data_IF_154398353497
#
_entry.id   IF_154398353497
#
_cell.length_a   1.000
_cell.length_b   1.000
_cell.length_c   1.000
_cell.angle_alpha   90.00
_cell.angle_beta   90.00
_cell.angle_gamma   90.00
#
_symmetry.space_group_name_H-M   'P 1'
#
loop_
_entity.id
_entity.type
_entity.pdbx_description
1 polymer ?
#
# COMPACT_ATOMS: atom_id res chain seq x y z
N UNK A 1 -18.99 4.60 36.53
CA UNK A 1 -20.36 4.58 36.03
C UNK A 1 -19.92 5.58 34.26
N UNK A 2 -18.77 4.54 33.58
CA UNK A 2 -19.23 5.58 31.95
C UNK A 2 -18.44 4.18 31.47
N UNK A 3 -19.71 4.01 30.24
CA UNK A 3 -19.58 2.61 29.46
C UNK A 3 -19.36 3.47 28.02
N UNK A 4 -18.26 2.88 27.27
CA UNK A 4 -17.84 3.60 26.17
C UNK A 4 -18.38 2.16 25.02
N UNK A 5 -18.89 2.93 24.26
CA UNK A 5 -19.80 1.71 23.01
C UNK A 5 -18.61 1.46 22.01
N UNK A 6 -18.62 0.59 22.02
CA UNK A 6 -17.31 -0.18 20.71
C UNK A 6 -18.17 -0.25 19.40
N UNK A 7 -18.20 0.70 18.81
CA UNK A 7 -18.84 0.74 17.33
C UNK A 7 -17.89 -0.36 15.96
N UNK A 8 -18.88 -1.23 15.66
CA UNK A 8 -17.94 -2.10 14.67
C UNK A 8 -18.34 -1.50 13.28
N UNK A 9 -17.22 -1.42 12.64
CA UNK A 9 -17.24 -0.86 10.99
C UNK A 9 -17.01 -2.37 10.36
N UNK A 10 -17.87 -3.14 10.02
CA UNK A 10 -18.17 -3.84 8.91
C UNK A 10 -17.91 -3.52 7.02
N UNK A 11 -16.95 -3.96 6.62
CA UNK A 11 -16.39 -3.73 5.29
C UNK A 11 -17.13 -4.61 4.21
N UNK A 12 -18.11 -3.86 4.04
CA UNK A 12 -18.67 -4.65 2.84
C UNK A 12 -18.17 -4.83 1.77
N UNK A 13 -17.83 -5.95 1.31
CA UNK A 13 -17.73 -6.67 -0.09
C UNK A 13 -18.35 -6.23 -1.03
N UNK A 14 -18.10 -5.68 -1.89
CA UNK A 14 -18.87 -5.31 -3.13
C UNK A 14 -18.45 -6.77 -4.02
N UNK A 15 -19.68 -7.36 -4.02
CA UNK A 15 -19.51 -8.88 -5.24
C UNK A 15 -20.47 -7.71 -6.56
N UNK A 16 -19.67 -7.98 -7.23
CA UNK A 16 -20.02 -7.49 -9.20
C UNK A 16 -20.69 -8.59 -9.40
N UNK A 17 -22.24 -8.91 -9.52
CA UNK A 17 -22.19 -10.10 -10.18
C UNK A 17 -21.98 -9.53 -12.16
N UNK A 18 -21.14 -10.81 -12.33
CA UNK A 18 -21.09 -11.21 -13.69
C UNK A 18 -22.46 -11.70 -13.97
N UNK A 19 -23.18 -11.18 -14.90
CA UNK A 19 -24.62 -11.54 -15.92
C UNK A 19 -23.60 -12.55 -16.86
N UNK A 20 -24.23 -13.91 -16.60
CA UNK A 20 -24.04 -14.69 -17.82
C UNK A 20 -25.42 -14.87 -18.52
N UNK A 21 -25.18 -14.36 -19.85
CA UNK A 21 -26.02 -14.32 -20.75
C UNK A 21 -25.95 -15.89 -20.97
N UNK A 22 -26.69 -16.87 -20.61
CA UNK A 22 -27.10 -18.05 -21.36
C UNK A 22 -28.10 -18.04 -21.77
N UNK A 23 -27.78 -18.27 -23.68
CA UNK A 23 -29.42 -18.63 -24.53
C UNK A 23 -29.64 -19.75 -24.68
N UNK A 24 -30.85 -20.09 -23.57
CA UNK A 24 -31.61 -21.35 -23.88
C UNK A 24 -32.14 -21.40 -24.50
N UNK A 25 -31.80 -22.38 -25.64
CA UNK A 25 -32.49 -23.07 -26.66
C UNK A 25 -33.99 -23.54 -26.55
N UNK A 26 -35.27 -23.24 -26.49
CA UNK A 26 -35.87 -24.06 -26.43
C UNK A 26 -37.07 -25.07 -27.53
N UNK A 27 -36.30 -26.23 -27.48
CA UNK A 27 -37.38 -27.04 -28.25
C UNK A 27 -38.86 -26.79 -27.78
N UNK A 28 -40.03 -27.23 -28.85
CA UNK A 28 -40.98 -27.20 -28.45
C UNK A 28 -40.90 -28.20 -29.23
N UNK A 29 -41.74 -29.41 -28.31
CA UNK A 29 -42.36 -30.76 -29.46
C UNK A 29 -43.67 -30.52 -28.98
N UNK A 30 -44.32 -30.17 -30.31
CA UNK A 30 -45.78 -30.69 -30.92
C UNK A 30 -46.19 -31.90 -31.09
N UNK A 31 -46.58 -32.55 -30.20
CA UNK A 31 -47.60 -33.76 -30.63
C UNK A 31 -48.75 -33.42 -31.68
N UNK A 32 -49.23 -34.83 -32.84
CA UNK A 32 -49.39 -34.64 -33.97
C UNK A 32 -50.92 -35.07 -33.41
N UNK A 33 -51.39 -34.19 -34.36
CA UNK A 33 -53.07 -34.64 -34.57
C UNK A 33 -53.11 -34.63 -36.08
N UNK A 34 -53.92 -35.57 -36.50
CA UNK A 34 -54.48 -36.17 -38.29
C UNK A 34 -55.44 -35.22 -37.99
N UNK A 35 -55.54 -34.86 -39.36
CA UNK A 35 -56.63 -34.85 -40.58
C UNK A 35 -56.72 -34.20 -41.68
N UNK A 36 -57.49 -34.53 -42.63
CA UNK A 36 -57.77 -34.14 -44.08
C UNK A 36 -57.29 -33.19 -45.46
N UNK A 37 -57.47 -33.35 -46.45
CA UNK A 37 -57.06 -32.52 -47.40
C UNK A 37 -58.32 -31.82 -48.39
N UNK A 38 -57.43 -30.42 -48.09
CA UNK A 38 -58.44 -29.78 -49.48
C UNK A 38 -57.93 -28.74 -49.77
N UNK A 39 -58.01 -28.84 -51.39
CA UNK A 39 -57.47 -28.29 -52.02
C UNK A 39 -57.99 -26.56 -52.12
N UNK A 40 -56.97 -25.56 -52.49
CA UNK A 40 -57.59 -24.24 -52.69
C UNK A 40 -56.15 -23.53 -53.59
N UNK A 41 -56.58 -23.28 -54.19
CA UNK A 41 -55.33 -22.50 -55.23
C UNK A 41 -55.99 -20.88 -54.72
N UNK A 42 -55.20 -20.06 -54.21
CA UNK A 42 -54.94 -18.73 -54.51
C UNK A 42 -53.76 -18.04 -53.68
N UNK A 43 -52.93 -17.15 -54.61
CA UNK A 43 -51.75 -16.29 -53.82
C UNK A 43 -50.80 -16.87 -53.06
N UNK A 44 -49.85 -16.57 -54.05
CA UNK A 44 -48.36 -16.91 -53.55
C UNK A 44 -47.71 -15.72 -53.02
N UNK A 45 -47.51 -15.55 -51.89
CA UNK A 45 -46.68 -13.98 -51.24
C UNK A 45 -45.99 -13.65 -51.73
N UNK A 46 -46.32 -12.59 -52.74
CA UNK A 46 -45.19 -12.02 -53.37
C UNK A 46 -44.25 -11.52 -52.45
N UNK A 47 -42.81 -12.18 -51.85
CA UNK A 47 -41.75 -11.67 -51.57
C UNK A 47 -41.20 -10.04 -52.42
N UNK A 48 -41.23 -9.38 -51.83
CA UNK A 48 -40.49 -8.19 -52.36
C UNK A 48 -39.17 -8.90 -53.51
N UNK A 49 -39.36 -9.42 -54.46
CA UNK A 49 -37.87 -10.18 -55.30
C UNK A 49 -37.13 -9.18 -56.05
N UNK A 50 -36.52 -8.76 -55.42
CA UNK A 50 -35.01 -7.57 -55.80
C UNK A 50 -34.63 -8.86 -56.85
N UNK A 51 -35.37 -10.28 -57.18
CA UNK A 51 -34.53 -10.81 -58.40
C UNK A 51 -35.50 -10.71 -59.52
N UNK A 52 -36.78 -10.34 -59.33
CA UNK A 52 -37.48 -10.52 -60.67
C UNK A 52 -37.26 -8.73 -61.42
N UNK A 53 -36.25 -9.30 -63.21
CA UNK A 53 -36.15 -8.55 -63.79
C UNK A 53 -34.65 -8.69 -63.64
N UNK A 54 -33.85 -9.62 -62.68
CA UNK A 54 -32.11 -9.11 -62.93
C UNK A 54 -31.99 -10.54 -63.61
N UNK A 55 -30.77 -10.64 -64.70
CA UNK A 55 -30.61 -11.61 -65.45
C UNK A 55 -29.69 -12.67 -64.03
N UNK A 56 -29.73 -13.64 -64.61
CA UNK A 56 -29.19 -15.26 -63.25
C UNK A 56 -27.62 -14.31 -63.42
N UNK A 57 -26.95 -13.83 -64.17
CA UNK A 57 -25.48 -13.35 -64.10
C UNK A 57 -25.39 -12.22 -63.11
N UNK A 58 -26.52 -11.14 -63.35
CA UNK A 58 -26.14 -9.87 -62.29
C UNK A 58 -26.75 -10.38 -61.03
N UNK A 59 -27.58 -11.62 -60.46
CA UNK A 59 -27.68 -11.90 -59.26
C UNK A 59 -26.48 -12.47 -58.40
N UNK A 60 -25.66 -13.56 -59.80
CA UNK A 60 -24.42 -13.52 -58.67
C UNK A 60 -23.79 -12.94 -58.66
N UNK A 61 -23.28 -11.29 -59.81
CA UNK A 61 -22.59 -10.29 -59.35
C UNK A 61 -22.64 -9.75 -57.92
N UNK A 62 -24.14 -9.44 -57.88
CA UNK A 62 -24.63 -9.05 -56.08
C UNK A 62 -24.18 -9.72 -55.82
N UNK A 63 -24.29 -11.02 -55.00
CA UNK A 63 -24.38 -11.70 -53.79
C UNK A 63 -22.47 -11.79 -54.05
N UNK A 64 -21.51 -11.54 -55.07
CA UNK A 64 -20.39 -12.14 -54.76
C UNK A 64 -19.92 -10.55 -54.41
N UNK A 65 -20.45 -9.35 -54.73
CA UNK A 65 -20.27 -8.38 -54.48
C UNK A 65 -20.24 -7.73 -52.87
N UNK A 66 -21.50 -8.35 -52.30
CA UNK A 66 -22.07 -9.16 -50.94
C UNK A 66 -20.93 -9.43 -50.05
N UNK A 67 -20.71 -11.04 -50.66
CA UNK A 67 -20.01 -11.54 -49.41
C UNK A 67 -18.42 -10.57 -50.07
N UNK A 68 -17.87 -10.16 -50.99
CA UNK A 68 -16.57 -9.50 -50.63
C UNK A 68 -16.81 -8.70 -49.37
N UNK A 69 -17.87 -7.58 -49.54
CA UNK A 69 -18.16 -7.02 -48.36
C UNK A 69 -17.91 -7.32 -47.55
N UNK A 70 -18.97 -8.65 -46.83
CA UNK A 70 -19.06 -9.03 -45.48
C UNK A 70 -17.91 -9.57 -45.29
N UNK A 71 -17.23 -10.19 -45.86
CA UNK A 71 -15.84 -11.03 -45.92
C UNK A 71 -14.93 -9.66 -45.50
N UNK A 72 -14.85 -8.44 -46.26
CA UNK A 72 -14.02 -7.36 -45.92
C UNK A 72 -14.24 -7.06 -44.25
N UNK A 73 -15.59 -6.90 -43.88
CA UNK A 73 -16.18 -6.38 -42.46
C UNK A 73 -15.62 -7.57 -41.86
N UNK A 74 -15.98 -8.46 -41.78
CA UNK A 74 -15.53 -9.83 -40.88
C UNK A 74 -14.08 -9.86 -40.36
N UNK A 75 -13.13 -9.84 -41.15
CA UNK A 75 -11.66 -9.31 -41.12
C UNK A 75 -11.39 -8.19 -40.49
N UNK A 76 -11.66 -6.97 -40.63
CA UNK A 76 -12.03 -5.97 -39.50
C UNK A 76 -12.45 -6.42 -38.34
N UNK A 77 -13.53 -7.06 -38.16
CA UNK A 77 -14.03 -7.02 -36.86
C UNK A 77 -12.95 -8.36 -36.51
N UNK A 78 -12.77 -9.49 -36.86
CA UNK A 78 -11.38 -10.19 -36.40
C UNK A 78 -10.63 -9.22 -35.91
N UNK A 79 -9.29 -8.52 -36.95
CA UNK A 79 -8.44 -7.80 -36.29
C UNK A 79 -9.03 -7.17 -35.20
N UNK A 80 -10.10 -6.61 -34.62
CA UNK A 80 -10.17 -5.43 -33.69
C UNK A 80 -10.60 -6.42 -32.30
N UNK A 81 -11.11 -7.75 -32.62
CA UNK A 81 -11.13 -8.53 -31.69
C UNK A 81 -9.78 -9.14 -31.04
N UNK A 82 -9.09 -9.76 -32.04
CA UNK A 82 -7.93 -10.25 -31.53
C UNK A 82 -6.58 -8.95 -30.93
N UNK A 83 -7.15 -7.38 -31.46
CA UNK A 83 -6.13 -6.70 -30.48
C UNK A 83 -6.72 -6.37 -28.74
N UNK A 84 -8.21 -6.61 -28.43
CA UNK A 84 -9.21 -6.63 -27.66
C UNK A 84 -8.65 -7.42 -26.84
N UNK A 85 -8.14 -9.05 -27.76
CA UNK A 85 -7.83 -10.10 -26.58
C UNK A 85 -6.37 -10.19 -26.10
N UNK A 86 -5.56 -9.11 -26.79
CA UNK A 86 -4.57 -8.97 -26.54
C UNK A 86 -4.16 -8.04 -25.34
N UNK A 87 -5.56 -6.95 -25.63
CA UNK A 87 -5.13 -5.60 -24.37
C UNK A 87 -6.03 -6.70 -23.09
N UNK A 88 -6.88 -7.70 -22.71
CA UNK A 88 -7.16 -8.34 -22.07
C UNK A 88 -5.91 -9.10 -21.12
N UNK A 89 -5.21 -9.69 -22.22
CA UNK A 89 -4.13 -10.76 -21.98
C UNK A 89 -3.51 -9.83 -20.89
N UNK A 90 -3.02 -8.76 -21.70
CA UNK A 90 -1.99 -7.72 -20.85
C UNK A 90 -2.38 -7.03 -19.29
N UNK A 91 -3.45 -6.69 -19.25
CA UNK A 91 -4.81 -6.56 -18.33
C UNK A 91 -4.70 -7.35 -16.95
N UNK A 92 -4.96 -8.69 -17.23
CA UNK A 92 -4.19 -9.70 -16.55
C UNK A 92 -3.24 -9.86 -15.99
N UNK A 93 -1.97 -9.84 -17.10
CA UNK A 93 -0.75 -9.95 -16.59
C UNK A 93 -0.56 -8.80 -15.54
N UNK A 94 -0.78 -7.89 -15.76
CA UNK A 94 -0.99 -6.12 -14.73
C UNK A 94 -1.62 -6.82 -13.23
N UNK A 95 -3.08 -7.32 -13.55
CA UNK A 95 -4.17 -7.38 -12.09
C UNK A 95 -3.12 -8.78 -11.16
N UNK A 96 -2.49 -10.14 -12.52
CA UNK A 96 -1.98 -10.78 -11.29
C UNK A 96 -0.55 -10.69 -10.57
N UNK A 97 0.06 -9.69 -11.31
CA UNK A 97 1.30 -8.55 -10.79
C UNK A 97 0.94 -7.70 -9.33
N UNK A 98 -0.31 -7.14 -9.41
CA UNK A 98 -0.69 -6.01 -8.56
C UNK A 98 -1.30 -7.06 -7.13
N UNK A 99 -1.85 -8.59 -7.67
CA UNK A 99 -2.45 -9.73 -6.91
C UNK A 99 -1.26 -9.66 -5.93
N UNK A 100 0.10 -10.18 -6.01
CA UNK A 100 1.21 -10.31 -5.77
C UNK A 100 1.70 -9.10 -4.80
N UNK A 101 2.03 -7.85 -5.42
CA UNK A 101 2.05 -6.94 -4.45
C UNK A 101 1.28 -6.57 -3.37
N UNK A 102 0.07 -6.88 -3.47
CA UNK A 102 -1.25 -6.55 -2.56
C UNK A 102 -1.01 -8.03 -1.61
N UNK A 103 -0.70 -9.05 -1.82
CA UNK A 103 -0.44 -10.00 -1.11
C UNK A 103 0.67 -10.42 -0.07
N UNK A 104 2.09 -9.24 -0.63
CA UNK A 104 3.14 -9.10 0.13
C UNK A 104 3.01 -7.85 1.32
N UNK A 105 2.27 -6.80 0.40
CA UNK A 105 1.95 -5.88 1.26
C UNK A 105 0.61 -6.12 2.63
N UNK A 106 -0.18 -7.15 2.60
CA UNK A 106 -0.63 -7.65 3.03
C UNK A 106 -0.01 -8.89 4.75
N UNK A 107 0.69 -9.04 3.95
CA UNK A 107 1.57 -9.86 4.90
C UNK A 107 2.74 -9.20 5.73
N UNK A 108 3.06 -7.71 4.62
CA UNK A 108 4.14 -6.83 6.08
C UNK A 108 3.09 -6.50 7.29
N UNK A 109 1.88 -6.04 6.61
CA UNK A 109 1.20 -5.52 7.19
C UNK A 109 0.46 -6.27 8.36
N UNK A 110 0.44 -7.44 8.66
CA UNK A 110 0.18 -8.48 9.20
C UNK A 110 1.48 -8.24 10.31
N UNK A 111 3.03 -8.34 9.60
CA UNK A 111 4.01 -8.49 10.22
C UNK A 111 3.92 -7.41 11.61
N UNK A 112 3.53 -6.25 11.17
CA UNK A 112 3.91 -5.03 11.75
C UNK A 112 3.13 -4.95 12.76
N UNK A 113 1.67 -5.39 12.67
CA UNK A 113 0.45 -5.10 13.65
C UNK A 113 1.11 -6.16 14.93
N UNK A 114 1.64 -7.85 14.21
CA UNK A 114 2.20 -8.09 15.32
C UNK A 114 3.66 -7.48 16.16
N UNK A 115 4.54 -6.75 15.24
CA UNK A 115 5.51 -6.42 16.15
C UNK A 115 5.03 -4.76 17.19
N UNK A 116 3.90 -4.22 16.57
CA UNK A 116 3.23 -3.00 17.57
C UNK A 116 2.48 -4.00 18.91
N UNK A 117 2.05 -5.42 18.63
CA UNK A 117 1.65 -6.15 19.71
C UNK A 117 2.81 -6.29 20.76
N UNK A 118 3.72 -6.79 19.97
CA UNK A 118 4.92 -6.78 20.55
C UNK A 118 5.45 -5.56 21.23
N UNK A 119 5.48 -4.73 21.03
CA UNK A 119 6.03 -3.46 21.44
C UNK A 119 4.74 -3.23 22.30
N UNK A 120 3.35 -3.28 22.45
CA UNK A 120 2.14 -2.83 23.58
C UNK A 120 2.75 -3.52 24.44
N UNK A 121 3.20 -4.89 24.68
CA UNK A 121 3.40 -5.90 25.56
C UNK A 121 4.39 -5.41 26.33
N UNK A 122 5.73 -4.93 25.87
CA UNK A 122 6.94 -4.86 26.88
C UNK A 122 6.93 -3.45 27.01
N UNK A 123 5.50 -2.51 26.49
CA UNK A 123 5.68 -1.29 27.38
C UNK A 123 4.64 -1.25 28.72
N UNK A 124 3.76 -2.56 28.56
CA UNK A 124 2.55 -2.93 29.51
C UNK A 124 3.68 -3.70 30.71
N UNK A 125 4.30 -4.53 30.35
CA UNK A 125 5.34 -5.25 30.88
C UNK A 125 7.03 -4.29 32.15
N UNK A 126 7.17 -3.35 30.74
CA UNK A 126 8.01 -2.27 31.69
C UNK A 126 7.31 -1.65 32.90
N UNK A 127 6.01 -0.83 32.14
CA UNK A 127 5.37 -0.18 33.61
C UNK A 127 5.01 -1.22 34.55
N UNK A 128 4.86 -2.19 34.21
CA UNK A 128 4.25 -2.51 35.35
C UNK A 128 5.62 -3.00 36.57
N UNK A 129 6.60 -2.97 35.72
CA UNK A 129 7.83 -3.39 36.36
C UNK A 129 8.32 -2.46 37.08
N UNK A 130 8.08 -1.11 37.24
CA UNK A 130 8.48 0.56 36.89
C UNK A 130 7.49 0.85 38.52
N UNK A 131 5.78 0.35 38.23
CA UNK A 131 4.87 0.45 39.28
C UNK A 131 5.67 -0.71 40.44
N UNK A 132 6.23 -1.55 40.49
CA UNK A 132 6.57 -2.53 41.08
C UNK A 132 8.03 -1.80 41.84
N UNK A 133 8.70 -1.64 41.35
CA UNK A 133 9.69 -0.77 41.79
C UNK A 133 9.82 0.58 42.47
N UNK A 134 8.75 1.40 42.03
CA UNK A 134 8.23 2.56 43.10
C UNK A 134 7.92 2.43 44.11
N UNK A 135 6.94 1.25 44.25
CA UNK A 135 6.05 0.70 45.21
C UNK A 135 7.45 0.22 46.57
N UNK A 136 8.18 -0.61 45.78
CA UNK A 136 9.03 -0.90 46.86
C UNK A 136 10.02 -0.13 47.10
N UNK A 137 10.57 1.06 46.83
CA UNK A 137 11.20 2.34 46.95
C UNK A 137 10.52 3.24 47.62
N UNK A 138 9.11 3.38 48.09
CA UNK A 138 8.23 3.94 48.86
C UNK A 138 8.20 3.23 50.29
N UNK A 139 8.15 1.99 49.99
CA UNK A 139 8.01 1.12 50.96
C UNK A 139 9.27 1.63 51.98
N UNK A 140 10.63 1.47 51.27
CA UNK A 140 12.28 1.87 51.76
C UNK A 140 11.74 3.26 52.13
N UNK A 141 11.48 4.05 51.74
CA UNK A 141 11.63 5.34 52.09
C UNK A 141 10.51 5.65 53.26
N UNK A 142 9.55 4.98 53.61
CA UNK A 142 8.65 5.04 54.60
C UNK A 142 9.50 4.77 55.97
N UNK A 143 10.30 2.93 55.28
CA UNK A 143 10.53 2.94 56.83
C UNK A 143 11.79 3.76 57.23
N UNK A 144 13.22 4.14 56.28
CA UNK A 144 14.13 5.37 56.57
C UNK A 144 13.47 6.28 56.92
N UNK A 145 12.59 6.92 56.58
CA UNK A 145 12.39 8.49 56.58
C UNK A 145 12.19 9.14 58.24
N UNK A 146 12.28 7.66 59.09
CA UNK A 146 12.20 8.14 60.97
C UNK A 146 13.26 8.47 60.73
N UNK A 147 14.58 7.57 60.23
CA UNK A 147 15.96 7.86 60.37
C UNK A 147 16.74 8.89 59.71
N UNK A 148 16.25 9.46 58.64
CA UNK A 148 16.53 10.28 58.08
C UNK A 148 16.32 11.66 58.09
N UNK A 149 15.23 11.89 59.02
CA UNK A 149 14.86 13.23 59.37
C UNK A 149 15.52 14.12 59.99
N UNK A 150 16.56 14.09 60.66
CA UNK A 150 17.80 14.68 61.26
C UNK A 150 18.80 15.01 60.42
N UNK A 151 18.80 14.62 59.26
CA UNK A 151 19.81 14.99 58.65
C UNK A 151 20.10 15.83 57.62
N UNK A 152 20.77 17.04 57.43
CA UNK A 152 20.54 18.28 56.66
C UNK A 152 21.48 17.95 55.77
N UNK A 153 22.16 17.04 54.95
CA UNK A 153 22.91 16.95 53.94
C UNK A 153 22.01 16.07 53.04
N UNK A 154 21.00 15.14 53.68
CA UNK A 154 20.12 14.43 52.94
C UNK A 154 18.94 15.17 52.44
N UNK A 155 18.70 16.62 53.66
CA UNK A 155 17.57 17.19 53.00
C UNK A 155 18.21 17.85 51.55
N UNK A 156 19.26 18.41 51.71
CA UNK A 156 19.66 19.13 50.62
C UNK A 156 20.19 18.90 49.07
N UNK A 157 19.88 16.93 49.33
CA UNK A 157 20.58 16.78 48.49
C UNK A 157 19.21 16.21 47.46
N UNK A 158 18.21 15.87 48.25
CA UNK A 158 16.55 15.69 47.81
C UNK A 158 16.07 17.31 46.99
N UNK A 159 16.42 18.21 47.65
CA UNK A 159 16.20 19.58 46.81
C UNK A 159 16.83 19.95 45.77
N UNK A 160 18.02 18.90 45.74
CA UNK A 160 18.78 19.33 44.40
C UNK A 160 18.29 18.15 43.27
N UNK A 161 17.83 17.42 43.57
CA UNK A 161 17.15 16.10 42.76
C UNK A 161 15.32 16.28 42.05
N UNK A 162 15.01 17.06 43.31
CA UNK A 162 13.45 17.70 42.80
C UNK A 162 13.63 18.67 41.84
N UNK A 163 14.44 19.52 41.92
CA UNK A 163 15.30 20.38 40.95
C UNK A 163 15.41 20.16 39.59
N UNK A 164 16.55 18.66 39.79
CA UNK A 164 16.86 18.33 38.50
C UNK A 164 15.70 17.83 37.46
N UNK A 165 14.54 16.94 38.31
CA UNK A 165 13.16 16.59 37.93
C UNK A 165 12.20 17.74 37.35
N UNK A 166 12.56 19.19 37.59
CA UNK A 166 11.48 19.82 37.32
C UNK A 166 12.29 20.51 36.28
N UNK A 167 13.24 20.41 35.73
CA UNK A 167 14.26 20.54 34.60
C UNK A 167 14.04 19.62 33.27
N UNK A 168 14.45 18.91 33.88
CA UNK A 168 13.21 17.52 33.10
C UNK A 168 12.24 17.47 32.50
N UNK A 169 11.02 17.94 33.39
CA UNK A 169 9.81 17.82 33.39
C UNK A 169 9.64 19.85 31.91
N UNK A 170 10.55 20.45 32.21
CA UNK A 170 10.42 21.56 31.22
C UNK A 170 10.98 21.30 30.10
N UNK A 171 12.01 20.46 30.13
CA UNK A 171 12.92 20.47 28.58
C UNK A 171 11.72 19.24 27.73
N UNK A 172 10.57 18.58 28.65
CA UNK A 172 10.19 17.55 27.75
C UNK A 172 8.75 18.23 27.06
N UNK A 173 8.56 19.30 28.10
CA UNK A 173 7.36 20.20 27.48
C UNK A 173 7.96 21.06 26.18
N UNK A 174 8.91 21.78 26.17
CA UNK A 174 9.65 22.28 25.00
C UNK A 174 9.68 21.34 24.23
N UNK A 175 10.28 20.56 24.36
CA UNK A 175 10.39 19.56 23.11
C UNK A 175 8.99 18.89 22.24
N UNK A 176 7.94 18.41 23.04
CA UNK A 176 6.24 18.60 22.55
C UNK A 176 6.45 19.76 22.12
N UNK A 177 6.29 21.23 22.59
CA UNK A 177 6.35 22.15 22.30
C UNK A 177 6.78 22.44 21.04
N UNK A 178 7.93 22.35 20.63
CA UNK A 178 8.85 22.14 19.63
C UNK A 178 8.34 21.15 18.59
N UNK A 179 7.83 19.98 19.04
CA UNK A 179 7.26 19.23 18.19
C UNK A 179 5.48 19.59 17.55
N UNK A 180 4.54 20.00 18.47
CA UNK A 180 3.56 20.67 18.44
C UNK A 180 4.09 22.19 17.26
N UNK A 181 4.82 22.80 16.73
CA UNK A 181 5.25 23.51 16.12
C UNK A 181 6.17 23.20 15.28
N UNK A 182 6.55 22.13 14.72
CA UNK A 182 7.52 21.52 14.20
C UNK A 182 5.86 20.91 13.05
N UNK A 183 4.55 20.26 14.07
CA UNK A 183 3.82 19.66 13.28
C UNK A 183 2.34 20.80 12.31
N UNK A 184 2.39 21.70 13.36
CA UNK A 184 1.84 23.52 13.17
C UNK A 184 2.81 24.03 11.79
N UNK A 185 3.96 24.13 11.59
CA UNK A 185 4.81 24.48 10.57
C UNK A 185 4.53 23.88 9.32
N UNK A 186 4.58 21.85 9.93
CA UNK A 186 4.18 21.15 8.47
C UNK A 186 2.88 21.45 7.89
N UNK A 187 2.19 21.48 8.86
CA UNK A 187 0.33 22.05 8.22
C UNK A 187 0.48 23.43 7.30
N UNK A 188 1.29 24.51 7.75
CA UNK A 188 0.84 25.51 7.68
C UNK A 188 2.09 25.65 6.10
N UNK A 189 2.91 24.67 6.24
CA UNK A 189 4.11 24.74 4.70
C UNK A 189 3.40 23.72 3.72
N UNK A 190 2.55 22.88 4.43
CA UNK A 190 1.97 22.07 3.39
C UNK A 190 0.21 21.86 3.44
N UNK A 191 -0.08 23.28 2.96
CA UNK A 191 -1.51 24.12 3.02
C UNK A 191 -2.40 23.35 3.61
N UNK A 192 -3.26 23.53 4.56
CA UNK A 192 -4.47 22.85 4.50
C UNK A 192 -4.29 21.38 4.92
N UNK A 193 -3.83 20.92 6.16
CA UNK A 193 -3.93 18.90 5.93
C UNK A 193 -5.10 18.74 6.23
N UNK A 194 -6.01 19.25 6.81
CA UNK A 194 -7.25 18.84 6.91
C UNK A 194 -8.79 18.77 5.88
N UNK A 195 -8.38 19.20 4.63
CA UNK A 195 -9.39 18.97 3.87
C UNK A 195 -8.91 18.02 2.94
N UNK A 196 -9.00 17.02 2.71
CA UNK A 196 -9.31 15.71 1.59
C UNK A 196 -9.50 16.61 0.09
N UNK A 197 -10.42 17.93 0.03
CA UNK A 197 -10.51 18.57 -1.22
C UNK A 197 -9.82 19.54 -1.70
N UNK A 198 -8.63 20.13 -1.09
CA UNK A 198 -7.17 21.69 -0.96
C UNK A 198 -6.51 21.11 -1.31
N UNK A 199 -5.56 19.79 -1.74
CA UNK A 199 -4.58 20.09 -2.10
C UNK A 199 -4.10 20.75 -3.72
N UNK A 200 -3.38 21.25 -3.85
CA UNK A 200 -2.98 21.55 -5.22
C UNK A 200 -1.62 20.76 -5.77
N UNK A 201 -2.43 20.89 -6.81
CA UNK A 201 -0.58 19.84 -7.38
C UNK A 201 -0.11 19.87 -7.13
N UNK A 202 0.52 21.58 -7.46
CA UNK A 202 1.84 22.56 -6.88
C UNK A 202 2.49 22.08 -5.41
N UNK A 203 1.31 21.84 -4.56
CA UNK A 203 1.67 21.69 -3.25
C UNK A 203 2.34 20.46 -2.95
N UNK A 204 1.67 19.37 -3.48
CA UNK A 204 2.19 17.79 -3.49
C UNK A 204 3.78 17.40 -4.19
N UNK A 205 3.53 18.26 -5.35
CA UNK A 205 4.87 18.42 -5.92
C UNK A 205 6.39 19.02 -5.26
N UNK A 206 5.82 19.85 -4.56
CA UNK A 206 7.25 20.89 -3.44
C UNK A 206 7.16 19.79 -2.50
N UNK A 207 5.97 19.27 -1.77
CA UNK A 207 6.56 18.02 -0.31
C UNK A 207 7.08 16.97 -0.93
N UNK A 208 6.78 16.41 -2.22
CA UNK A 208 7.44 15.27 -2.48
C UNK A 208 9.17 15.52 -3.09
N UNK A 209 9.40 17.16 -3.69
CA UNK A 209 10.89 17.81 -4.16
C UNK A 209 11.69 17.46 -2.42
N UNK A 210 10.90 18.47 -1.77
CA UNK A 210 11.30 18.64 -0.27
C UNK A 210 11.93 17.03 0.35
N UNK A 211 11.04 16.28 0.09
CA UNK A 211 11.02 14.95 1.02
C UNK A 211 12.14 14.82 0.16
N UNK A 212 12.82 14.39 -1.58
CA UNK A 212 13.35 14.07 -2.09
C UNK A 212 15.15 14.55 -1.77
N UNK A 213 14.87 15.77 -1.76
CA UNK A 213 16.17 17.04 -1.20
C UNK A 213 16.65 16.36 -0.07
N UNK A 214 15.64 16.11 1.02
CA UNK A 214 16.29 15.59 2.26
C UNK A 214 16.54 14.31 2.45
N UNK A 215 16.25 13.64 1.38
CA UNK A 215 16.41 11.75 1.29
C UNK A 215 17.70 11.84 0.24
N UNK A 216 18.38 13.01 -0.88
CA UNK A 216 19.57 13.08 -1.31
C UNK A 216 20.41 13.53 -0.39
N UNK A 217 20.32 14.57 0.58
CA UNK A 217 21.66 15.13 1.52
C UNK A 217 21.71 13.62 2.32
N UNK A 218 20.86 12.95 3.11
CA UNK A 218 20.99 11.93 3.90
C UNK A 218 21.91 11.04 3.28
N UNK A 219 21.77 10.62 1.82
CA UNK A 219 22.27 9.70 0.86
C UNK A 219 23.39 10.15 0.76
N UNK A 220 23.63 11.57 0.54
CA UNK A 220 25.38 11.92 0.37
C UNK A 220 26.02 11.73 1.64
N UNK A 221 25.47 12.25 2.64
CA UNK A 221 26.23 12.26 4.21
C UNK A 221 26.58 10.98 4.42
N UNK A 222 25.59 9.69 4.25
CA UNK A 222 25.96 8.79 4.53
C UNK A 222 26.89 8.03 3.57
N UNK A 223 26.95 8.16 2.10
CA UNK A 223 28.06 7.70 1.09
C UNK A 223 29.27 8.82 1.77
N UNK A 224 29.34 10.11 2.06
CA UNK A 224 30.75 10.58 2.95
C UNK A 224 31.11 9.34 4.11
N UNK A 225 30.29 9.03 4.71
CA UNK A 225 30.51 8.39 6.36
C UNK A 225 31.05 7.12 5.52
N UNK A 226 29.90 6.19 4.71
CA UNK A 226 31.03 5.01 4.10
C UNK A 226 32.63 5.25 3.19
N UNK A 227 32.36 6.27 2.84
CA UNK A 227 34.05 6.55 2.06
C UNK A 227 34.47 6.87 3.17
N UNK A 228 34.79 7.73 4.14
CA UNK A 228 35.49 7.64 5.05
C UNK A 228 35.60 6.60 5.91
N UNK A 229 34.64 5.28 6.30
CA UNK A 229 34.76 4.35 6.99
C UNK A 229 36.05 3.25 5.76
N UNK A 230 35.10 3.39 4.52
CA UNK A 230 37.08 2.73 3.55
C UNK A 230 37.96 3.14 3.85
N UNK A 231 38.47 4.57 3.55
CA UNK A 231 39.70 5.54 3.79
C UNK A 231 40.05 4.89 5.14
N UNK A 232 39.77 5.01 6.41
CA UNK A 232 40.21 4.67 7.62
C UNK A 232 40.26 2.78 7.44
N UNK A 233 39.70 2.01 6.93
CA UNK A 233 40.14 0.19 6.68
C UNK A 233 41.33 0.55 6.03
N UNK A 234 41.23 1.41 4.45
CA UNK A 234 42.23 1.32 3.73
C UNK A 234 43.55 1.52 4.27
N UNK A 235 43.54 2.84 4.94
CA UNK A 235 44.65 2.91 5.28
C UNK A 235 45.11 2.78 6.85
N UNK A 236 44.25 1.49 7.27
CA UNK A 236 44.79 0.83 8.16
C UNK A 236 45.02 -0.54 8.02
N UNK A 237 44.81 -1.04 7.13
CA UNK A 237 45.22 -2.19 5.96
C UNK A 237 46.68 -1.90 5.59
N UNK A 238 46.81 -0.72 5.31
CA UNK A 238 48.48 -0.23 4.75
C UNK A 238 49.22 -0.14 6.33
N UNK A 239 48.76 -0.03 7.36
CA UNK A 239 49.68 0.41 8.52
C UNK A 239 49.65 -1.29 9.21
N UNK A 240 48.88 -2.15 8.74
CA UNK A 240 49.31 -3.51 9.11
C UNK A 240 50.32 -4.02 8.27
N UNK A 241 50.42 -4.06 7.06
CA UNK A 241 51.47 -4.21 5.87
C UNK A 241 52.71 -3.71 6.50
N UNK A 242 52.95 -2.68 6.95
CA UNK A 242 53.77 -1.77 7.60
C UNK A 242 54.48 -2.23 8.36
N UNK A 243 54.46 -3.40 9.05
CA UNK A 243 55.16 -3.40 10.34
C UNK A 243 56.42 -3.89 9.83
N UNK A 244 57.40 -3.32 10.10
CA UNK A 244 59.16 -3.42 9.69
C UNK A 244 59.10 -4.76 11.02
N UNK A 245 59.49 -5.84 10.16
CA UNK A 245 60.02 -7.22 10.78
C UNK A 245 61.55 -6.85 10.77
N UNK A 246 61.46 -6.38 12.11
CA UNK A 246 62.71 -6.37 13.03
C UNK A 246 63.83 -7.01 12.48
N UNK A 247 65.13 -6.09 11.94
CA UNK A 247 66.52 -7.23 11.61
C UNK A 247 66.54 -8.45 12.39
N UNK A 248 66.78 -9.18 12.28
CA UNK A 248 66.96 -10.72 12.54
C UNK A 248 68.35 -10.73 13.10
N UNK A 249 68.65 -10.78 14.69
CA UNK A 249 69.82 -10.48 15.15
C UNK A 249 70.09 -12.48 14.74
N UNK A 250 71.26 -12.70 14.10
CA UNK A 250 71.28 -14.28 13.91
C UNK A 250 73.14 -14.04 14.84
N UNK A 251 72.84 -14.81 15.55
CA UNK A 251 74.47 -15.29 16.73
C UNK A 251 75.05 -14.18 17.49
N UNK A 252 75.11 -14.46 18.51
CA UNK A 252 76.19 -15.61 19.20
C UNK A 252 75.64 -16.02 20.84
#
# INVERSE_FOLDING_TARGET
>A
LNTTTSTASAILGSSTSATQTSSAVVVASTAGTTSTVSTSVTATPKLPSEITGKTVEEIIKEWNAELQERTGKFRKQANAIAEWDRRILNNRDVLLRLEIEVAKVVETQSNLERQLELIETHQHEVDKALQSMEEEAERIYKDERGLLLDDEAASTRDAMYEQSELIERELEQMTEQIKSVIQSLNSNQGGELDTLDGMTPLDAVVRILNNQLTSLMWIDEKAEEFSSRIQKLSNQGSASDHEPMGPGIWMS
#
